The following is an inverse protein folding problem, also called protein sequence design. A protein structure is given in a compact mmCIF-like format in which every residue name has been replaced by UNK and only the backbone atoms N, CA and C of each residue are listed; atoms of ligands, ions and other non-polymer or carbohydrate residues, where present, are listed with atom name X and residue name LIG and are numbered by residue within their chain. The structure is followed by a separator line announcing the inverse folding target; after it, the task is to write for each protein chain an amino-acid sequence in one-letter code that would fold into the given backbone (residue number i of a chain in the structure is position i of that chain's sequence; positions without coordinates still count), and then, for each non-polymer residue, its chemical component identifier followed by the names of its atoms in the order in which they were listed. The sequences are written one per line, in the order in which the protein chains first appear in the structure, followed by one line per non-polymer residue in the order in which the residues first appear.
data_IF_537407165608
#
_entry.id   IF_537407165608
#
_cell.length_a   1.000
_cell.length_b   1.000
_cell.length_c   1.000
_cell.angle_alpha   90.00
_cell.angle_beta   90.00
_cell.angle_gamma   90.00
#
_symmetry.space_group_name_H-M   'P 1'
#
loop_
_entity.id
_entity.type
_entity.pdbx_description
1 polymer ?
#
# COMPACT_ATOMS: atom_id res chain seq x y z
N UNK A 1 -3.83 21.94 0.23
CA UNK A 1 -2.50 21.59 0.47
C UNK A 1 -2.72 20.39 -0.55
N UNK A 2 -1.77 20.19 -1.42
CA UNK A 2 -1.45 18.60 -2.07
C UNK A 2 -1.11 18.00 -1.04
N UNK A 3 -1.38 16.45 -0.73
CA UNK A 3 -0.62 16.14 0.36
C UNK A 3 0.87 15.49 -0.49
N UNK A 4 1.71 15.80 0.11
CA UNK A 4 2.71 15.17 0.29
C UNK A 4 2.91 14.31 1.00
N UNK A 5 4.20 13.28 0.70
CA UNK A 5 4.31 11.85 1.26
C UNK A 5 4.46 12.36 2.69
N UNK A 6 5.64 13.36 3.44
CA UNK A 6 6.09 13.76 3.99
C UNK A 6 4.50 13.79 5.27
N UNK A 7 3.75 14.13 4.88
CA UNK A 7 2.59 15.13 5.71
C UNK A 7 1.98 13.67 5.71
N UNK A 8 1.67 12.66 5.10
CA UNK A 8 1.03 11.19 5.71
C UNK A 8 1.86 10.34 6.60
N UNK A 9 3.12 10.65 6.29
CA UNK A 9 4.24 10.15 7.25
C UNK A 9 4.25 10.46 8.95
N UNK A 10 4.20 11.91 8.87
CA UNK A 10 4.12 12.91 10.30
C UNK A 10 3.19 12.39 10.98
N UNK A 11 1.76 12.67 10.48
CA UNK A 11 0.38 12.50 10.76
C UNK A 11 0.49 11.14 11.10
N UNK A 12 0.78 10.08 10.21
CA UNK A 12 1.13 8.85 11.02
C UNK A 12 2.09 8.37 12.40
N UNK A 13 3.15 9.13 12.41
CA UNK A 13 4.03 9.16 13.19
C UNK A 13 3.38 10.24 14.56
N UNK A 14 2.76 11.26 14.48
CA UNK A 14 2.42 12.16 15.47
C UNK A 14 0.75 11.36 15.94
N UNK A 15 -0.02 10.77 15.59
CA UNK A 15 -1.38 10.09 15.74
C UNK A 15 -1.23 8.98 16.50
N UNK A 16 -0.22 7.81 16.28
CA UNK A 16 0.02 6.76 16.35
C UNK A 16 -0.30 5.67 15.73
N UNK A 17 -0.13 5.68 14.30
CA UNK A 17 -1.12 5.23 13.36
C UNK A 17 -2.85 4.90 13.57
N UNK A 18 -3.42 6.29 14.45
CA UNK A 18 -4.84 6.58 14.01
C UNK A 18 -5.46 6.44 12.83
N UNK A 19 -6.32 5.67 12.38
CA UNK A 19 -6.98 6.04 11.02
C UNK A 19 -7.92 7.10 11.33
N UNK A 20 -8.47 7.47 12.08
CA UNK A 20 -8.87 8.72 11.67
C UNK A 20 -8.09 9.81 11.32
N UNK A 21 -6.61 9.67 11.45
CA UNK A 21 -6.10 11.19 11.98
C UNK A 21 -6.11 11.21 10.03
N UNK A 22 -6.15 10.50 9.17
CA UNK A 22 -6.06 10.49 7.78
C UNK A 22 -7.75 11.44 7.34
N UNK A 23 -8.59 11.42 8.11
CA UNK A 23 -9.64 12.57 7.82
C UNK A 23 -9.03 13.91 7.34
N UNK A 24 -8.04 14.36 8.02
CA UNK A 24 -7.25 16.03 8.18
C UNK A 24 -6.56 16.18 6.51
N UNK A 25 -6.40 14.91 5.86
CA UNK A 25 -5.49 14.43 4.65
C UNK A 25 -6.35 15.43 3.36
N UNK A 26 -6.03 16.32 2.79
CA UNK A 26 -7.36 16.81 1.61
C UNK A 26 -5.71 16.26 0.44
N UNK A 27 -6.53 15.43 -0.62
CA UNK A 27 -5.60 14.91 -1.81
C UNK A 27 -5.86 13.18 -2.55
N UNK A 28 -5.23 13.18 -3.38
CA UNK A 28 -4.92 12.05 -4.05
C UNK A 28 -3.77 10.45 -2.79
N UNK A 29 -4.40 9.84 -2.21
CA UNK A 29 -3.27 9.27 -1.72
C UNK A 29 -3.73 7.68 -1.57
N UNK A 30 -2.83 7.12 -1.68
CA UNK A 30 -2.68 5.25 -1.02
C UNK A 30 -1.00 5.25 -0.63
N UNK A 31 -0.69 5.15 0.58
CA UNK A 31 0.60 4.79 0.78
C UNK A 31 0.62 3.92 2.04
N UNK A 32 2.17 3.01 2.10
CA UNK A 32 2.45 2.06 3.01
C UNK A 32 3.95 2.41 3.54
N UNK A 33 3.66 2.21 5.07
CA UNK A 33 4.48 2.82 5.40
C UNK A 33 5.25 1.29 6.93
N UNK A 34 6.12 1.77 7.67
CA UNK A 34 7.03 1.07 8.61
C UNK A 34 6.84 2.24 9.91
N UNK A 35 6.32 1.33 10.83
CA UNK A 35 7.05 2.39 11.99
C UNK A 35 7.71 1.60 13.15
N UNK A 36 8.64 2.30 13.70
CA UNK A 36 9.36 1.67 14.54
C UNK A 36 9.24 1.33 15.90
N UNK A 37 8.06 1.86 16.18
CA UNK A 37 7.33 1.67 17.38
C UNK A 37 6.24 0.22 17.39
N UNK A 38 6.08 0.17 16.26
CA UNK A 38 5.90 -1.24 15.90
C UNK A 38 6.27 -2.53 14.56
N UNK A 39 7.05 -2.79 15.10
CA UNK A 39 7.89 -3.79 14.16
C UNK A 39 7.75 -4.58 13.73
N UNK A 40 7.81 -5.10 12.73
CA UNK A 40 6.90 -6.51 12.06
C UNK A 40 5.59 -6.32 11.38
N UNK A 41 5.11 -4.50 11.30
CA UNK A 41 3.72 -4.67 11.27
C UNK A 41 4.57 -3.61 9.75
N UNK A 42 3.88 -3.88 8.59
CA UNK A 42 3.31 -2.99 7.38
C UNK A 42 2.28 -2.21 7.65
N UNK A 43 1.97 -0.71 7.82
CA UNK A 43 0.62 -0.03 7.89
C UNK A 43 0.64 0.32 5.96
N UNK A 44 -0.68 0.19 5.74
CA UNK A 44 -0.98 0.94 4.70
C UNK A 44 -2.53 1.74 4.56
N UNK A 45 -2.46 2.81 4.00
CA UNK A 45 -4.10 3.72 3.94
C UNK A 45 -4.24 4.09 2.40
N UNK A 46 -5.38 3.82 2.14
CA UNK A 46 -6.06 4.16 0.97
C UNK A 46 -7.02 5.43 0.97
N UNK A 47 -6.63 6.97 0.83
CA UNK A 47 -7.93 7.57 0.40
C UNK A 47 -8.90 7.37 -0.51
N UNK A 48 -8.34 8.85 -1.94
CA UNK A 48 -9.30 8.88 -3.11
C UNK A 48 -7.81 9.05 -3.89
N UNK A 49 -8.65 8.82 -5.03
CA UNK A 49 -7.89 8.78 -6.30
C UNK A 49 -6.89 8.30 -6.62
N UNK A 50 -6.02 7.97 -6.01
CA UNK A 50 -4.89 6.44 -5.86
C UNK A 50 -5.23 5.08 -5.99
N UNK A 51 -5.22 4.20 -6.62
CA UNK A 51 -5.97 3.04 -6.43
C UNK A 51 -4.71 2.02 -5.66
N UNK A 52 -4.99 0.89 -4.76
CA UNK A 52 -4.25 0.14 -3.74
C UNK A 52 -4.38 -0.93 -3.71
N UNK A 53 -4.21 -2.55 -4.61
CA UNK A 53 -4.45 -3.49 -4.55
C UNK A 53 -3.97 -4.38 -3.58
N UNK A 54 -4.86 -5.65 -2.99
CA UNK A 54 -4.14 -6.49 -2.07
C UNK A 54 -3.62 -7.87 -2.65
N UNK A 55 -2.62 -8.71 -2.90
CA UNK A 55 -2.67 -9.95 -2.84
C UNK A 55 -2.20 -10.84 -1.92
N UNK A 56 -3.47 -11.75 -1.40
CA UNK A 56 -3.41 -12.44 -0.54
C UNK A 56 -2.80 -13.70 -1.33
N UNK A 57 -1.79 -14.93 -0.73
CA UNK A 57 -1.19 -16.12 -0.61
C UNK A 57 -1.55 -16.87 0.80
N UNK A 58 -0.98 -17.61 0.88
CA UNK A 58 -1.04 -18.43 2.05
C UNK A 58 -0.65 -18.49 3.19
N UNK A 59 0.68 -17.74 3.02
CA UNK A 59 1.24 -17.25 4.27
C UNK A 59 1.85 -15.89 3.98
N UNK A 60 1.71 -14.96 2.72
CA UNK A 60 1.93 -13.88 2.62
C UNK A 60 0.84 -12.81 1.88
N UNK A 61 1.11 -11.62 2.36
CA UNK A 61 0.13 -10.30 1.83
C UNK A 61 1.14 -9.29 0.76
N UNK A 62 0.50 -9.06 -0.68
CA UNK A 62 1.73 -8.21 -1.52
C UNK A 62 0.15 -7.24 -1.43
N UNK A 63 1.05 -5.88 -1.81
CA UNK A 63 0.54 -4.53 -1.90
C UNK A 63 1.03 -4.26 -3.43
N UNK A 64 0.53 -3.54 -4.31
CA UNK A 64 0.79 -2.74 -5.28
C UNK A 64 -0.71 -1.54 -6.13
N UNK A 65 -0.24 -0.97 -6.70
CA UNK A 65 -1.17 0.24 -6.85
C UNK A 65 -1.86 -0.31 -8.43
N UNK A 66 -1.52 -1.18 -8.97
CA UNK A 66 -2.18 -2.36 -9.79
C UNK A 66 -2.49 -3.64 -9.81
N UNK A 67 -3.40 -4.15 -10.10
CA UNK A 67 -4.10 -5.83 -9.96
C UNK A 67 -2.72 -6.52 -11.03
N UNK A 68 -2.58 -5.89 -12.06
CA UNK A 68 -1.53 -6.11 -12.99
C UNK A 68 0.17 -6.48 -12.81
N UNK A 69 0.66 -5.38 -11.20
CA UNK A 69 1.75 -5.68 -10.88
C UNK A 69 1.13 -7.38 -9.91
N UNK A 70 0.16 -7.47 -9.38
CA UNK A 70 0.34 -8.59 -7.96
C UNK A 70 0.36 -9.67 -9.26
N UNK A 71 -0.57 -9.71 -10.32
CA UNK A 71 -0.57 -11.11 -11.38
C UNK A 71 0.88 -11.10 -11.70
N UNK A 72 1.90 -10.48 -12.29
CA UNK A 72 3.27 -10.45 -12.82
C UNK A 72 3.87 -11.29 -11.42
N UNK A 73 3.85 -10.38 -9.76
CA UNK A 73 4.25 -11.45 -8.87
C UNK A 73 3.97 -12.49 -8.44
N UNK A 74 2.46 -12.73 -8.45
CA UNK A 74 2.02 -13.89 -8.64
C UNK A 74 2.88 -15.08 -9.48
N UNK A 75 3.27 -14.63 -10.90
CA UNK A 75 3.49 -15.49 -11.80
C UNK A 75 5.10 -15.58 -11.71
N UNK A 76 5.89 -14.83 -11.08
CA UNK A 76 7.03 -14.85 -11.18
C UNK A 76 7.64 -15.68 -9.96
N UNK A 77 6.68 -15.28 -8.76
CA UNK A 77 6.94 -16.15 -7.34
C UNK A 77 6.47 -17.27 -7.38
N UNK A 78 5.16 -17.93 -8.23
CA UNK A 78 4.85 -19.84 -8.24
C UNK A 78 3.52 -19.13 -7.28
N UNK A 79 3.68 -18.32 -6.27
CA UNK A 79 2.96 -17.96 -5.16
C UNK A 79 1.09 -17.41 -5.74
N UNK A 80 0.06 -18.48 -5.40
CA UNK A 80 -1.04 -18.07 -5.93
C UNK A 80 -1.70 -16.90 -4.94
N UNK A 81 -2.11 -16.04 -5.83
CA UNK A 81 -2.58 -14.54 -4.87
C UNK A 81 -4.20 -14.21 -5.46
N UNK A 82 -5.02 -14.34 -4.17
CA UNK A 82 -6.50 -13.65 -4.26
C UNK A 82 -6.23 -12.55 -4.21
N UNK A 83 -6.22 -11.45 -5.58
CA UNK A 83 -5.83 -9.88 -5.45
C UNK A 83 -7.71 -9.40 -5.49
N UNK A 84 -7.27 -8.42 -4.55
CA UNK A 84 -8.52 -7.21 -4.35
C UNK A 84 -8.22 -6.02 -4.29
N UNK A 85 -9.12 -5.03 -4.83
CA UNK A 85 -8.75 -3.58 -4.61
C UNK A 85 -9.40 -3.31 -3.39
N UNK A 86 -8.51 -2.48 -2.61
CA UNK A 86 -8.66 -1.88 -0.91
C UNK A 86 -9.32 -0.62 -1.70
N UNK A 87 -10.50 -0.42 -0.87
CA UNK A 87 -11.81 0.65 -0.61
C UNK A 87 -11.05 2.07 -0.28
N UNK A 88 -11.81 2.83 -0.82
CA UNK A 88 -11.43 4.35 -0.44
C UNK A 88 -11.69 4.49 0.69
N UNK A 89 -10.99 5.79 1.95
CA UNK A 89 -10.91 5.23 3.46
C UNK A 89 -10.74 3.86 4.16
N UNK A 90 -9.89 3.17 3.44
CA UNK A 90 -9.28 2.11 4.78
C UNK A 90 -7.95 2.19 4.85
N UNK A 91 -7.98 1.68 5.95
CA UNK A 91 -6.54 1.64 6.94
C UNK A 91 -6.04 -0.02 7.09
N UNK A 92 -4.52 -0.30 6.71
CA UNK A 92 -4.94 -1.73 7.15
C UNK A 92 -3.27 -1.95 7.82
N UNK A 93 -3.06 -2.74 8.89
CA UNK A 93 -1.90 -3.33 9.39
C UNK A 93 -1.98 -4.32 9.07
N UNK A 94 -0.62 -4.99 8.39
CA UNK A 94 -0.39 -6.29 7.69
C UNK A 94 0.86 -6.61 8.72
N UNK A 95 0.92 -8.02 9.12
CA UNK A 95 1.66 -8.30 9.41
C UNK A 95 1.23 -9.99 9.54
N UNK A 96 2.51 -10.61 9.74
CA UNK A 96 2.87 -12.19 9.47
C UNK A 96 2.43 -12.77 8.17
N UNK A 97 2.46 -11.91 7.20
CA UNK A 97 1.79 -12.01 6.25
C UNK A 97 0.32 -12.03 5.98
N UNK A 98 -0.29 -11.34 7.08
CA UNK A 98 -1.97 -11.60 6.77
C UNK A 98 -1.82 -9.93 6.96
N UNK A 99 -3.50 -9.98 6.62
CA UNK A 99 -4.30 -8.25 7.46
C UNK A 99 -4.23 -8.68 8.43
N UNK A 100 -3.95 -8.00 9.36
CA UNK A 100 -4.17 -8.11 11.30
C UNK A 100 -5.17 -7.16 11.34
N UNK A 101 -5.70 -6.29 10.89
CA UNK A 101 -6.10 -5.16 11.10
C UNK A 101 -6.65 -4.46 10.56
N UNK A 102 -7.96 -4.04 10.13
CA UNK A 102 -8.67 -3.34 9.00
C UNK A 102 -9.73 -1.84 9.26
N UNK A 103 -9.30 -0.94 9.60
CA UNK A 103 -10.55 0.31 10.04
C UNK A 103 -10.62 0.98 8.67
N UNK A 104 -11.48 1.95 9.57
CA UNK A 104 -12.30 2.98 8.33
C UNK A 104 -11.97 4.50 8.67
N UNK A 105 -11.57 5.30 7.60
CA UNK A 105 -11.84 6.55 7.99
C UNK A 105 -12.83 6.95 6.55
N UNK A 106 -12.81 8.42 6.59
CA UNK A 106 -13.60 9.24 5.63
C UNK A 106 -12.57 9.94 4.77
N UNK A 107 -12.33 9.86 3.61
CA UNK A 107 -11.28 10.32 2.64
C UNK A 107 -12.05 11.36 1.74
N UNK A 108 -11.12 12.79 2.40
CA UNK A 108 -11.53 13.63 1.21
C UNK A 108 -12.02 13.35 -0.15
N UNK A 109 -13.77 13.46 -0.68
CA UNK A 109 -14.19 13.27 -1.36
C UNK A 109 -14.30 14.45 -2.51
N UNK A 110 -14.04 15.67 -2.08
CA UNK A 110 -13.80 17.12 -2.69
C UNK A 110 -12.96 17.18 -3.75
N UNK A 111 -11.42 16.40 -3.16
CA UNK A 111 -10.44 16.91 -4.38
C UNK A 111 -10.22 16.28 -5.40
N UNK A 112 -10.15 17.03 -6.48
CA UNK A 112 -9.94 16.79 -7.68
C UNK A 112 -8.34 16.99 -8.22
N UNK A 113 -8.28 16.14 -8.82
CA UNK A 113 -6.89 16.26 -9.32
C UNK A 113 -6.72 16.59 -10.90
N UNK A 114 -5.97 17.95 -11.17
CA UNK A 114 -6.25 18.68 -11.82
C UNK A 114 -4.79 18.03 -12.96
N UNK A 115 -3.97 17.60 -12.86
CA UNK A 115 -3.22 16.70 -13.67
C UNK A 115 -2.32 15.63 -13.16
N UNK A 116 -2.50 14.35 -13.62
CA UNK A 116 -1.73 13.10 -13.42
C UNK A 116 -0.08 13.08 -14.38
N UNK A 117 0.93 13.04 -13.03
CA UNK A 117 2.14 13.39 -14.29
C UNK A 117 2.75 11.90 -14.54
N UNK A 118 2.78 11.61 -15.88
CA UNK A 118 3.58 10.31 -16.09
C UNK A 118 4.95 9.77 -15.16
N UNK A 119 4.57 8.36 -14.43
CA UNK A 119 4.92 7.76 -13.92
C UNK A 119 6.32 7.39 -14.96
N UNK A 120 7.42 8.00 -14.16
CA UNK A 120 9.32 8.04 -14.97
C UNK A 120 9.64 6.35 -14.37
N UNK A 121 10.35 5.33 -15.37
CA UNK A 121 10.40 4.18 -14.90
C UNK A 121 12.47 4.19 -15.41
N UNK A 122 12.68 3.96 -14.17
CA UNK A 122 14.01 4.16 -14.80
C UNK A 122 14.39 2.07 -15.06
N UNK A 123 15.14 2.32 -16.02
CA UNK A 123 15.78 1.11 -17.31
C UNK A 123 15.78 -0.18 -16.06
N UNK A 124 15.54 -0.93 -16.06
CA UNK A 124 15.81 -2.64 -15.14
C UNK A 124 15.06 -2.63 -13.71
N UNK A 125 14.74 -1.20 -13.58
CA UNK A 125 14.17 -1.66 -12.00
C UNK A 125 12.86 -2.55 -11.99
N UNK A 126 11.94 -2.70 -12.93
CA UNK A 126 10.94 -3.97 -12.62
C UNK A 126 11.32 -5.09 -12.26
N UNK A 127 12.55 -5.58 -13.15
CA UNK A 127 13.57 -6.76 -13.26
C UNK A 127 13.76 -6.76 -12.06
N UNK A 128 14.58 -6.12 -11.37
CA UNK A 128 15.17 -5.85 -10.32
C UNK A 128 13.76 -6.00 -9.00
N UNK A 129 13.36 -5.21 -8.74
CA UNK A 129 12.25 -5.91 -7.73
C UNK A 129 11.40 -6.89 -8.11
N UNK A 130 11.15 -7.49 -8.72
CA UNK A 130 10.45 -8.66 -9.17
C UNK A 130 11.74 -9.75 -8.95
N UNK A 131 12.53 -9.98 -9.21
CA UNK A 131 13.90 -10.66 -8.70
C UNK A 131 13.98 -10.59 -7.11
N UNK A 132 14.11 -9.34 -6.42
CA UNK A 132 13.94 -9.53 -5.02
C UNK A 132 12.85 -9.87 -4.45
N UNK A 133 11.15 -9.65 -5.06
CA UNK A 133 10.12 -10.52 -4.44
C UNK A 133 10.38 -12.12 -4.32
N UNK A 134 10.39 -12.17 -5.82
CA UNK A 134 11.02 -14.03 -5.83
C UNK A 134 11.96 -14.76 -4.62
N UNK A 135 12.27 -13.90 -4.47
CA UNK A 135 13.73 -14.19 -3.58
C UNK A 135 12.87 -14.12 -1.86
N UNK A 136 12.65 -13.54 -1.31
CA UNK A 136 11.50 -13.09 -0.38
C UNK A 136 10.67 -14.24 -0.44
N UNK A 137 9.83 -14.17 -1.19
CA UNK A 137 8.71 -15.38 -1.40
C UNK A 137 9.35 -16.62 -0.91
N UNK A 138 10.77 -17.10 -1.80
CA UNK A 138 11.05 -18.37 -1.89
C UNK A 138 11.51 -18.82 -0.39
N UNK A 139 12.24 -17.59 0.48
CA UNK A 139 12.93 -17.97 1.41
C UNK A 139 11.53 -18.05 2.97
N UNK A 140 10.17 -17.82 2.41
CA UNK A 140 9.34 -17.72 3.38
C UNK A 140 8.41 -18.66 3.32
N UNK A 141 8.90 -19.54 2.32
CA UNK A 141 8.02 -20.88 1.65
C UNK A 141 8.56 -22.11 2.62
#
# INVERSE_FOLDING_TARGET
MSVDSEAIFALAAHSHNDPRAFEELAGSMAAAWLDQREPGTVFAARGVGRPLWLGRGRNEVFFASTRTALEIVSEYTGVRLRTSEVRDGTFLALRDGRVAHTARFRPDRTYVEERALPAVRAPGQSAYCIARLAALAAAAA
#
